data_IF_431517845485
#
_entry.id   IF_431517845485
#
_cell.length_a   1.000
_cell.length_b   1.000
_cell.length_c   1.000
_cell.angle_alpha   90.00
_cell.angle_beta   90.00
_cell.angle_gamma   90.00
#
_symmetry.space_group_name_H-M   'P 1'
#
loop_
_entity.id
_entity.type
_entity.pdbx_description
1 polymer ?
#
# COMPACT_ATOMS: atom_id res chain seq x y z
N UNK A 1 -9.38 20.41 -15.56
CA UNK A 1 -9.14 20.02 -14.29
C UNK A 1 -7.64 19.14 -13.84
N UNK A 2 -7.21 19.19 -13.45
CA UNK A 2 -6.64 17.75 -12.82
C UNK A 2 -6.89 17.75 -11.06
N UNK A 3 -7.41 16.68 -11.02
CA UNK A 3 -7.70 16.03 -9.47
C UNK A 3 -6.63 15.88 -8.57
N UNK A 4 -6.50 16.85 -7.36
CA UNK A 4 -5.66 16.49 -6.66
C UNK A 4 -5.32 15.24 -5.88
N UNK A 5 -4.21 15.03 -5.47
CA UNK A 5 -3.48 13.63 -5.41
C UNK A 5 -3.60 13.50 -4.27
N UNK A 6 -4.27 12.20 -3.68
CA UNK A 6 -4.48 12.26 -2.56
C UNK A 6 -3.26 11.68 -1.38
N UNK A 7 -2.44 11.56 -2.16
CA UNK A 7 -0.84 11.34 -0.75
C UNK A 7 0.20 12.00 -1.85
N UNK A 8 0.99 12.77 -1.50
CA UNK A 8 1.63 14.05 -1.80
C UNK A 8 3.08 13.97 -1.37
N UNK A 9 4.37 13.69 -1.51
CA UNK A 9 5.36 13.97 -1.02
C UNK A 9 5.58 12.88 -0.04
N UNK A 10 5.38 11.63 0.07
CA UNK A 10 5.50 10.78 1.01
C UNK A 10 6.90 10.29 0.77
N UNK A 11 8.00 10.24 1.81
CA UNK A 11 9.41 10.00 2.02
C UNK A 11 9.21 9.20 3.32
N UNK A 12 9.50 7.62 3.24
CA UNK A 12 9.26 6.63 4.88
C UNK A 12 10.26 5.59 4.06
N UNK A 13 10.74 5.18 5.38
CA UNK A 13 11.35 4.16 5.14
C UNK A 13 11.20 2.94 6.51
N UNK A 14 10.82 1.78 6.67
CA UNK A 14 10.60 1.08 7.73
C UNK A 14 11.71 -0.10 7.42
N UNK A 15 12.24 -0.37 8.55
CA UNK A 15 13.05 -1.26 8.46
C UNK A 15 12.57 -3.01 9.25
N UNK A 16 13.10 -3.96 8.97
CA UNK A 16 12.63 -5.02 8.92
C UNK A 16 12.77 -5.43 10.53
N UNK A 17 11.49 -5.60 10.90
CA UNK A 17 11.01 -6.04 12.45
C UNK A 17 10.40 -5.22 13.22
N UNK A 18 10.28 -3.75 12.07
CA UNK A 18 9.56 -2.54 13.05
C UNK A 18 8.53 -2.64 12.57
N UNK A 19 7.84 -1.99 13.61
CA UNK A 19 6.09 -1.63 14.04
C UNK A 19 5.91 -0.25 13.87
N UNK A 20 5.30 -0.01 12.89
CA UNK A 20 5.00 1.74 12.40
C UNK A 20 3.12 1.75 12.40
N UNK A 21 3.02 2.66 13.07
CA UNK A 21 1.59 3.13 13.11
C UNK A 21 1.07 4.03 12.13
N UNK A 22 0.45 3.60 11.40
CA UNK A 22 -0.06 5.05 10.22
C UNK A 22 -1.74 5.80 10.88
N UNK A 23 -1.81 7.03 11.30
CA UNK A 23 -2.52 7.53 12.36
C UNK A 23 -3.09 8.93 10.73
N UNK A 24 -4.03 8.99 11.52
CA UNK A 24 -4.39 10.82 10.51
C UNK A 24 -6.37 10.61 10.68
N UNK A 25 -6.87 11.82 10.56
CA UNK A 25 -8.24 12.02 10.20
C UNK A 25 -8.78 10.80 8.91
N UNK A 26 -10.09 10.76 9.18
CA UNK A 26 -11.10 10.30 7.64
C UNK A 26 -10.53 10.60 6.63
N UNK A 27 -10.05 10.16 5.50
CA UNK A 27 -9.76 10.77 3.96
C UNK A 27 -8.40 11.04 4.28
N UNK A 28 -7.44 11.22 5.05
CA UNK A 28 -5.95 11.11 5.01
C UNK A 28 -4.97 10.57 4.45
N UNK A 29 -5.72 9.68 3.54
CA UNK A 29 -4.56 8.72 2.55
C UNK A 29 -4.06 7.29 3.39
N UNK A 30 -5.09 7.22 4.59
CA UNK A 30 -3.95 5.91 4.95
C UNK A 30 -4.47 4.42 4.19
N UNK A 31 -5.83 4.39 4.24
CA UNK A 31 -5.75 3.16 3.28
C UNK A 31 -5.35 3.16 1.58
N UNK A 32 -5.14 4.33 1.14
CA UNK A 32 -4.71 5.14 0.05
C UNK A 32 -3.18 4.29 0.04
N UNK A 33 -2.30 4.33 1.16
CA UNK A 33 -1.39 3.99 1.36
C UNK A 33 -1.09 2.49 1.61
N UNK A 34 -1.38 2.35 1.93
CA UNK A 34 -1.84 0.26 2.09
C UNK A 34 -2.35 -0.33 0.53
N UNK A 35 -3.28 0.59 0.23
CA UNK A 35 -3.64 -0.23 -1.25
C UNK A 35 -2.59 0.42 -2.32
N UNK A 36 -1.75 1.20 -2.04
CA UNK A 36 -0.51 1.39 -3.16
C UNK A 36 0.57 0.25 -2.60
N UNK A 37 0.62 -0.13 -1.80
CA UNK A 37 1.50 -0.43 -0.82
C UNK A 37 1.52 -2.15 -2.16
N UNK A 38 -0.15 -2.67 -1.91
CA UNK A 38 -0.26 -3.84 -2.77
C UNK A 38 -0.90 -3.71 -4.38
N UNK A 39 0.05 -2.64 -4.59
CA UNK A 39 -0.40 -2.62 -5.83
C UNK A 39 -2.01 -2.63 -6.32
N UNK A 40 -3.00 -2.18 -5.68
CA UNK A 40 -4.40 -1.85 -5.97
C UNK A 40 -4.48 -0.45 -6.89
N UNK A 41 -3.84 0.29 -5.76
CA UNK A 41 -3.45 1.69 -6.73
C UNK A 41 -1.94 2.08 -6.96
N UNK A 42 -1.84 2.35 -8.47
CA UNK A 42 -0.53 2.39 -8.80
C UNK A 42 -0.06 4.03 -8.53
N UNK A 43 1.14 3.90 -8.33
CA UNK A 43 1.73 5.59 -7.48
C UNK A 43 1.33 6.17 -9.39
N UNK A 44 0.99 7.43 -9.13
CA UNK A 44 1.14 8.97 -9.85
C UNK A 44 2.64 9.39 -10.50
N UNK A 45 3.14 9.57 -9.18
CA UNK A 45 4.31 9.75 -9.04
C UNK A 45 5.14 9.15 -8.28
N UNK A 46 7.05 9.11 -7.93
CA UNK A 46 7.85 8.53 -7.34
C UNK A 46 7.84 7.21 -7.49
N UNK A 47 8.25 5.88 -6.24
CA UNK A 47 8.49 5.16 -6.59
C UNK A 47 8.11 4.53 -5.33
N UNK A 48 7.88 3.08 -4.84
CA UNK A 48 7.79 2.20 -3.71
C UNK A 48 8.52 1.23 -3.69
N UNK A 49 9.59 0.51 -2.62
CA UNK A 49 10.28 -0.41 -3.25
C UNK A 49 10.23 -1.18 -1.86
N UNK A 50 10.15 -2.50 -1.73
CA UNK A 50 10.32 -3.71 -1.23
C UNK A 50 11.18 -4.77 -1.04
N UNK A 51 12.34 -4.87 -0.04
CA UNK A 51 13.60 -5.87 0.24
C UNK A 51 14.35 -5.37 -0.91
N UNK A 52 14.24 -3.44 -1.38
CA UNK A 52 14.92 -2.27 -2.20
C UNK A 52 14.90 -2.76 -3.65
N UNK A 53 13.83 -3.75 -3.58
CA UNK A 53 13.24 -3.82 -5.03
C UNK A 53 12.39 -2.94 -5.54
N UNK A 54 12.15 -2.41 -6.55
CA UNK A 54 10.73 -1.64 -7.47
C UNK A 54 9.53 -2.19 -7.38
N UNK A 55 8.66 -2.21 -6.51
CA UNK A 55 7.10 -2.85 -7.22
C UNK A 55 6.47 -2.62 -8.03
N UNK A 56 6.50 -2.16 -9.05
CA UNK A 56 6.05 -1.63 -10.27
C UNK A 56 6.35 -2.32 -11.13
N UNK A 57 7.50 -3.27 -11.14
CA UNK A 57 8.54 -4.31 -11.47
C UNK A 57 8.30 -5.69 -11.76
N UNK A 58 7.44 -6.04 -10.65
CA UNK A 58 7.52 -6.96 -10.09
C UNK A 58 5.94 -7.50 -11.10
N UNK A 59 5.72 -8.69 -10.78
CA UNK A 59 4.44 -9.44 -11.34
C UNK A 59 4.04 -9.15 -9.28
N UNK A 60 2.40 -9.16 -10.07
CA UNK A 60 1.78 -8.72 -8.82
C UNK A 60 0.98 -10.16 -7.52
N UNK A 61 1.31 -10.95 -8.63
CA UNK A 61 1.11 -12.25 -7.69
C UNK A 61 2.21 -12.18 -6.34
N UNK A 62 3.43 -12.79 -7.36
CA UNK A 62 4.48 -12.46 -6.23
C UNK A 62 4.79 -11.61 -5.24
N UNK A 63 4.14 -10.07 -5.41
CA UNK A 63 4.85 -9.07 -4.60
C UNK A 63 3.59 -9.20 -3.17
N UNK A 64 2.48 -9.63 -3.98
CA UNK A 64 1.20 -9.56 -2.85
C UNK A 64 1.23 -10.62 -2.01
N UNK A 65 2.46 -12.14 -2.32
CA UNK A 65 2.53 -13.09 -2.15
C UNK A 65 3.20 -12.81 -0.39
N UNK A 66 3.80 -11.40 -0.42
CA UNK A 66 5.06 -11.32 0.81
C UNK A 66 4.13 -10.51 1.60
N UNK A 67 2.90 -10.06 1.23
CA UNK A 67 1.62 -9.09 1.91
C UNK A 67 0.87 -10.02 2.99
N UNK A 68 0.76 -9.65 3.98
CA UNK A 68 -0.11 -10.65 4.89
C UNK A 68 -1.63 -8.94 5.15
N UNK A 69 -2.23 -9.15 4.73
CA UNK A 69 -3.63 -8.22 5.14
C UNK A 69 -4.60 -8.37 5.49
N UNK A 70 -4.72 -7.36 6.70
CA UNK A 70 -6.64 -7.57 7.35
C UNK A 70 -6.87 -6.33 6.46
N UNK A 71 -8.22 -6.58 5.85
CA UNK A 71 -9.07 -5.56 5.39
C UNK A 71 -10.14 -4.55 6.09
N UNK A 72 -10.53 -3.39 6.30
CA UNK A 72 -11.14 -3.08 6.88
C UNK A 72 -12.20 -3.15 7.28
N UNK A 73 -13.00 -3.80 5.77
CA UNK A 73 -13.94 -4.73 5.46
C UNK A 73 -13.67 -5.91 5.08
N UNK A 74 -14.05 -6.88 5.66
CA UNK A 74 -13.50 -8.54 5.26
C UNK A 74 -14.43 -9.28 5.14
N UNK A 75 -14.65 -9.63 3.38
CA UNK A 75 -15.74 -10.09 2.85
C UNK A 75 -15.65 -11.76 2.85
N UNK A 76 -16.08 -13.02 3.48
CA UNK A 76 -15.75 -13.81 3.88
C UNK A 76 -16.45 -15.04 2.03
N UNK A 77 -16.22 -15.73 2.02
CA UNK A 77 -16.68 -16.58 0.70
C UNK A 77 -16.91 -18.02 2.03
N UNK A 78 -18.05 -18.39 1.40
CA UNK A 78 -19.02 -19.52 1.85
C UNK A 78 -18.25 -20.57 1.46
N UNK A 79 -17.12 -21.27 2.50
CA UNK A 79 -17.06 -22.84 2.04
C UNK A 79 -16.36 -23.70 3.65
N UNK A 80 -15.89 -24.23 3.97
CA UNK A 80 -15.04 -25.04 4.81
C UNK A 80 -13.81 -24.63 5.81
#
# INVERSE_FOLDING_TARGET
>A
DELETVLSGIDVRVARGEKIGVVGRTGSGKSTTLLSLLRVLEAHSGRITVDDRDISALDLQSLRAGFNVILQDSFLFTGT
#
